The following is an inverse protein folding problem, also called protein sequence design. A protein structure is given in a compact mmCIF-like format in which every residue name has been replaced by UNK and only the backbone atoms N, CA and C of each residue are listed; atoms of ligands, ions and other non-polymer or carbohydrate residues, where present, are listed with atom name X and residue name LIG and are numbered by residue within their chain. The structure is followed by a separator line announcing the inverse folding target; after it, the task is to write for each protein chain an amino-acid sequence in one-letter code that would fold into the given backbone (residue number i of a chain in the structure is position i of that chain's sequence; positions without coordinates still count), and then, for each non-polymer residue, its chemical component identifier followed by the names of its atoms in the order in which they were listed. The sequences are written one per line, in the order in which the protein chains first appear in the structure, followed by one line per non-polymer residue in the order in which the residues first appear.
data_IF_875147291588
#
_entry.id   IF_875147291588
#
_cell.length_a   1.000
_cell.length_b   1.000
_cell.length_c   1.000
_cell.angle_alpha   90.00
_cell.angle_beta   90.00
_cell.angle_gamma   90.00
#
_symmetry.space_group_name_H-M   'P 1'
#
loop_
_entity.id
_entity.type
_entity.pdbx_description
1 polymer ?
#
# COMPACT_ATOMS: atom_id res chain seq x y z
N UNK A 1 9.86 10.56 -19.04
CA UNK A 1 9.99 10.98 -17.85
C UNK A 1 9.52 9.59 -17.41
N UNK A 2 10.70 9.25 -15.93
CA UNK A 2 9.34 8.25 -14.98
C UNK A 2 8.52 8.90 -14.17
N UNK A 3 7.78 8.14 -13.53
CA UNK A 3 6.99 8.55 -12.52
C UNK A 3 6.28 7.42 -11.67
N UNK A 4 6.20 7.94 -10.14
CA UNK A 4 5.47 7.04 -9.38
C UNK A 4 4.58 7.06 -8.79
N UNK A 5 3.37 6.28 -8.58
CA UNK A 5 2.21 6.30 -8.40
C UNK A 5 1.74 5.07 -7.63
N UNK A 6 0.97 5.04 -6.95
CA UNK A 6 0.34 4.05 -6.50
C UNK A 6 -1.11 3.23 -7.90
N UNK A 7 -1.24 1.87 -7.77
CA UNK A 7 -1.81 1.45 -8.88
C UNK A 7 -3.21 1.42 -8.48
N UNK A 8 -3.73 2.57 -8.24
CA UNK A 8 -5.58 2.72 -7.80
C UNK A 8 -5.61 3.53 -8.61
N UNK A 9 -7.23 4.04 -8.94
CA UNK A 9 -7.78 4.93 -9.81
C UNK A 9 -7.19 5.65 -10.72
N UNK A 10 -6.93 6.74 -10.25
CA UNK A 10 -5.85 7.40 -10.66
C UNK A 10 -5.28 6.94 -11.76
N UNK A 11 -4.06 5.89 -11.26
CA UNK A 11 -3.30 5.47 -12.62
C UNK A 11 -3.63 5.01 -13.26
N UNK A 12 -5.35 4.26 -13.58
CA UNK A 12 -5.78 3.65 -14.41
C UNK A 12 -6.75 4.74 -15.20
N UNK A 13 -7.06 6.29 -14.58
CA UNK A 13 -7.22 7.35 -15.66
C UNK A 13 -6.11 7.74 -16.37
N UNK A 14 -4.65 7.71 -16.13
CA UNK A 14 -4.06 8.21 -16.70
C UNK A 14 -4.04 7.21 -17.58
N UNK A 15 -4.10 5.62 -17.48
CA UNK A 15 -3.49 4.68 -19.07
C UNK A 15 -5.01 5.36 -19.82
N UNK A 16 -5.84 5.40 -19.22
CA UNK A 16 -7.05 5.72 -20.12
C UNK A 16 -7.23 6.65 -20.80
N UNK A 17 -6.49 7.96 -20.23
CA UNK A 17 -6.45 9.05 -21.15
C UNK A 17 -5.26 8.99 -22.07
N UNK A 18 -5.00 7.60 -22.25
CA UNK A 18 -3.27 7.41 -22.91
C UNK A 18 -2.12 8.03 -22.46
N UNK A 19 -1.88 8.59 -21.42
CA UNK A 19 -0.97 9.22 -21.16
C UNK A 19 0.06 8.06 -20.20
N UNK A 20 0.48 6.91 -20.27
CA UNK A 20 1.07 5.95 -19.49
C UNK A 20 1.07 5.03 -21.11
N UNK A 21 2.68 4.48 -20.68
CA UNK A 21 3.40 3.52 -21.93
C UNK A 21 2.85 2.12 -21.99
N UNK A 22 2.90 1.55 -22.48
CA UNK A 22 2.79 -0.14 -22.26
C UNK A 22 3.61 -0.62 -22.27
N UNK A 23 4.12 -1.61 -21.31
CA UNK A 23 4.97 -2.18 -21.30
C UNK A 23 5.27 -3.58 -21.26
N UNK A 24 4.15 -4.29 -21.73
CA UNK A 24 4.37 -6.11 -21.68
C UNK A 24 5.14 -6.44 -22.06
N UNK A 25 5.62 -5.57 -23.57
CA UNK A 25 7.28 -6.33 -24.25
C UNK A 25 7.97 -6.52 -23.11
N UNK A 26 8.60 -5.77 -22.59
CA UNK A 26 8.90 -5.50 -21.69
C UNK A 26 8.83 -6.45 -20.39
N UNK A 27 7.80 -6.44 -19.67
CA UNK A 27 7.61 -7.57 -18.85
C UNK A 27 7.67 -9.14 -19.25
N UNK A 28 7.03 -9.25 -20.81
CA UNK A 28 7.50 -10.39 -21.20
C UNK A 28 8.90 -10.72 -21.05
N UNK A 29 9.55 -10.07 -21.88
CA UNK A 29 11.02 -10.01 -21.76
C UNK A 29 11.60 -10.35 -20.47
N UNK A 30 11.41 -9.84 -19.24
CA UNK A 30 11.58 -9.94 -17.98
C UNK A 30 11.00 -11.12 -17.30
N UNK A 31 10.20 -11.70 -17.94
CA UNK A 31 9.11 -12.97 -17.16
C UNK A 31 8.57 -12.32 -15.88
N UNK A 32 8.05 -11.46 -15.68
CA UNK A 32 7.44 -10.62 -14.90
C UNK A 32 6.48 -11.49 -14.10
N UNK A 33 5.53 -11.86 -14.84
CA UNK A 33 4.67 -12.88 -14.19
C UNK A 33 4.83 -14.19 -13.81
N UNK A 34 6.30 -14.28 -13.50
CA UNK A 34 7.09 -15.62 -13.43
C UNK A 34 7.61 -15.56 -11.84
N UNK A 35 8.29 -14.18 -11.76
CA UNK A 35 9.23 -13.08 -10.92
C UNK A 35 8.14 -12.33 -9.47
N UNK A 36 7.37 -11.39 -10.51
CA UNK A 36 6.78 -10.74 -9.13
C UNK A 36 5.28 -11.41 -8.41
N UNK A 37 6.21 -11.35 -7.08
CA UNK A 37 4.84 -12.42 -6.36
C UNK A 37 4.25 -11.48 -4.79
N UNK A 38 3.47 -11.24 -4.20
CA UNK A 38 1.84 -12.36 -4.79
C UNK A 38 1.46 -11.64 -6.36
N UNK A 39 1.08 -12.47 -7.25
CA UNK A 39 0.53 -12.38 -8.55
C UNK A 39 0.05 -11.02 -8.72
N UNK A 40 -0.96 -11.34 -7.62
CA UNK A 40 -1.82 -9.65 -7.16
C UNK A 40 -1.20 -8.35 -7.70
N UNK A 41 -0.09 -8.10 -7.14
CA UNK A 41 1.16 -7.28 -7.34
C UNK A 41 0.71 -6.56 -8.58
N UNK A 42 1.41 -7.61 -9.93
CA UNK A 42 1.21 -7.35 -11.22
C UNK A 42 -0.79 -7.30 -11.70
N UNK A 43 -1.28 -7.97 -11.46
CA UNK A 43 -3.05 -7.73 -11.65
C UNK A 43 -3.12 -6.44 -11.23
N UNK A 44 -2.65 -5.43 -10.45
CA UNK A 44 -2.75 -3.94 -10.01
C UNK A 44 -2.17 -3.27 -11.04
N UNK A 45 -1.03 -3.97 -11.78
CA UNK A 45 -0.57 -3.05 -12.91
C UNK A 45 -0.81 -3.85 -14.37
N UNK A 46 -1.97 -4.14 -14.25
CA UNK A 46 -2.26 -5.19 -15.49
C UNK A 46 -3.78 -4.41 -16.16
N UNK A 47 -4.17 -4.07 -17.06
CA UNK A 47 -5.63 -2.88 -17.45
C UNK A 47 -5.64 -3.48 -18.96
N UNK A 48 -6.39 -4.09 -19.17
CA UNK A 48 -7.18 -4.61 -20.58
C UNK A 48 -6.07 -5.51 -21.40
N UNK A 49 -5.55 -6.37 -20.48
CA UNK A 49 -4.44 -7.12 -20.74
C UNK A 49 -3.30 -7.07 -20.37
N UNK A 50 -3.20 -5.60 -20.24
CA UNK A 50 -1.67 -5.11 -21.00
C UNK A 50 -0.84 -4.39 -19.56
N UNK A 51 0.97 -4.53 -19.56
CA UNK A 51 1.22 -4.38 -18.05
C UNK A 51 1.37 -2.68 -18.54
N UNK A 52 1.46 -1.81 -17.63
CA UNK A 52 1.70 -0.62 -17.58
C UNK A 52 2.63 0.20 -16.72
N UNK A 53 2.87 -0.44 -15.23
CA UNK A 53 3.79 -0.53 -14.35
C UNK A 53 4.47 -1.01 -13.62
N UNK A 54 5.31 -1.18 -13.42
CA UNK A 54 6.64 -2.16 -12.20
C UNK A 54 6.58 -1.73 -10.86
N UNK A 55 6.01 -2.81 -9.82
CA UNK A 55 5.62 -3.04 -9.01
C UNK A 55 7.51 -2.51 -7.74
N UNK A 56 7.41 -1.50 -7.04
CA UNK A 56 8.93 -0.89 -6.51
C UNK A 56 8.68 -1.97 -5.01
N UNK A 57 7.80 -1.27 -4.23
CA UNK A 57 7.66 -1.78 -3.45
C UNK A 57 5.54 -2.37 -2.66
N UNK A 58 5.78 -2.67 -1.26
CA UNK A 58 4.63 -3.39 -0.71
C UNK A 58 3.79 -2.06 0.21
N UNK A 59 3.17 -1.17 0.62
CA UNK A 59 2.96 -0.62 1.58
C UNK A 59 1.27 -1.31 1.80
N UNK A 60 1.08 -0.87 3.44
CA UNK A 60 0.21 -1.28 4.12
C UNK A 60 -0.39 -0.11 4.78
N UNK A 61 -1.58 0.41 4.71
CA UNK A 61 -2.24 1.11 5.33
C UNK A 61 -3.07 0.80 6.56
N UNK A 62 -3.16 -0.60 7.26
CA UNK A 62 -3.60 -0.87 8.38
C UNK A 62 -2.38 -1.07 9.70
N UNK A 63 -2.14 -0.57 9.59
CA UNK A 63 -0.80 -0.05 10.79
C UNK A 63 -1.38 1.01 12.26
N UNK A 64 -1.38 0.68 12.77
CA UNK A 64 -1.38 1.73 14.07
C UNK A 64 -0.03 1.82 15.06
N UNK A 65 0.65 3.16 15.22
CA UNK A 65 1.59 3.16 15.68
C UNK A 65 1.65 3.80 17.17
N UNK A 66 2.51 3.22 18.05
CA UNK A 66 1.89 3.78 19.29
C UNK A 66 2.91 3.94 19.97
N UNK A 67 3.28 5.15 21.17
CA UNK A 67 4.04 5.32 21.70
C UNK A 67 3.86 4.37 22.86
N UNK A 68 4.72 3.45 23.18
CA UNK A 68 5.06 2.59 24.47
C UNK A 68 4.97 3.34 26.06
N UNK A 69 5.84 4.31 25.94
CA UNK A 69 6.17 5.31 26.74
C UNK A 69 4.86 6.40 27.33
N UNK A 70 4.25 6.78 26.60
CA UNK A 70 2.85 7.26 26.71
C UNK A 70 2.03 6.54 27.32
N UNK A 71 2.04 4.76 26.86
CA UNK A 71 0.77 4.21 27.46
C UNK A 71 1.22 3.65 28.81
N UNK A 72 2.68 3.75 29.18
CA UNK A 72 3.15 4.00 30.44
C UNK A 72 2.92 4.54 31.32
N UNK A 73 3.20 5.40 31.03
CA UNK A 73 2.86 6.72 31.53
C UNK A 73 1.37 6.97 32.30
N UNK A 74 0.37 6.64 31.37
CA UNK A 74 -0.81 6.55 31.64
C UNK A 74 -1.43 5.66 32.26
N UNK A 75 -0.72 4.54 32.86
CA UNK A 75 -0.81 3.26 33.54
C UNK A 75 -2.21 2.53 32.76
N UNK A 76 -1.43 2.37 31.40
CA UNK A 76 -3.09 1.47 30.47
C UNK A 76 -2.08 0.60 29.84
N UNK A 77 -2.61 -0.72 29.24
CA UNK A 77 -2.26 -1.91 28.63
C UNK A 77 -2.03 -1.39 27.03
N UNK A 78 -0.91 -1.61 26.45
CA UNK A 78 -1.48 -1.71 24.89
C UNK A 78 -1.94 -1.65 24.23
N UNK A 79 -3.20 -1.33 23.45
CA UNK A 79 -4.43 -2.13 22.95
C UNK A 79 -3.88 -3.18 22.07
N UNK A 80 -4.20 -3.96 21.62
CA UNK A 80 -5.05 -5.46 20.72
C UNK A 80 -6.01 -5.47 19.74
N UNK A 81 -6.90 -4.75 19.65
CA UNK A 81 -7.85 -4.00 19.24
C UNK A 81 -8.51 -2.56 19.28
N UNK A 82 -9.25 -2.08 17.84
CA UNK A 82 -9.53 -0.78 18.17
C UNK A 82 -10.61 -0.47 19.09
N UNK A 83 -11.55 -0.92 19.81
CA UNK A 83 -11.97 -1.15 21.21
C UNK A 83 -10.91 -0.84 22.24
N UNK A 84 -10.24 -1.43 22.60
CA UNK A 84 -9.32 -1.38 23.54
C UNK A 84 -8.43 0.32 23.00
N UNK A 85 -7.82 0.37 21.86
CA UNK A 85 -7.13 1.58 21.48
C UNK A 85 -7.96 2.90 21.91
N UNK A 86 -9.56 3.02 21.56
CA UNK A 86 -10.26 3.89 21.46
C UNK A 86 -10.33 4.15 23.05
N UNK A 87 -11.34 2.93 23.87
CA UNK A 87 -10.61 2.91 25.62
C UNK A 87 -9.85 3.65 26.33
N UNK A 88 -8.45 3.56 25.05
CA UNK A 88 -7.22 3.93 26.46
C UNK A 88 -7.18 5.39 25.68
N UNK A 89 -8.15 6.38 24.99
CA UNK A 89 -8.10 7.31 24.98
C UNK A 89 -7.84 8.86 25.77
N UNK A 90 -8.72 8.70 26.94
CA UNK A 90 -9.03 9.06 27.95
C UNK A 90 -8.03 9.09 28.83
N UNK A 91 -7.20 7.64 28.96
CA UNK A 91 -6.49 7.53 30.03
C UNK A 91 -4.80 8.37 29.43
N UNK A 92 -4.94 8.38 28.31
CA UNK A 92 -3.35 9.04 27.52
C UNK A 92 -3.79 10.67 27.11
N UNK A 93 -5.54 10.90 27.30
CA UNK A 93 -5.15 12.74 27.63
C UNK A 93 -4.78 13.00 28.85
N UNK A 94 -5.44 12.55 29.98
CA UNK A 94 -4.97 13.22 30.92
C UNK A 94 -3.50 13.00 31.57
N UNK A 95 -2.63 12.04 30.75
CA UNK A 95 -1.21 11.74 31.71
C UNK A 95 -0.13 12.77 31.27
#
# INVERSE_FOLDING_TARGET
GATQFNHGRQAEELVQAGLMRDLTDVATKGKWTDVVRPKSLLDGCTIDGKIYCVPVNIHSWQWLWLSNEAFEKAGVPLPKDWNEFVAAAPALEKA
#
